data_IF_813441487555
#
_entry.id   IF_813441487555
#
_cell.length_a   1.000
_cell.length_b   1.000
_cell.length_c   1.000
_cell.angle_alpha   90.00
_cell.angle_beta   90.00
_cell.angle_gamma   90.00
#
_symmetry.space_group_name_H-M   'P 1'
#
loop_
_entity.id
_entity.type
_entity.pdbx_description
1 polymer ?
#
# COMPACT_ATOMS: atom_id res chain seq x y z
N UNK A 1 -36.53 14.65 -7.78
CA UNK A 1 -35.72 13.53 -7.55
C UNK A 1 -34.62 12.47 -8.14
N UNK A 2 -34.65 12.77 -9.24
CA UNK A 2 -33.79 12.03 -10.04
C UNK A 2 -32.46 13.18 -10.88
N UNK A 3 -32.85 13.87 -10.91
CA UNK A 3 -31.67 15.14 -10.92
C UNK A 3 -31.01 15.22 -9.55
N UNK A 4 -31.35 15.42 -8.35
CA UNK A 4 -30.62 15.22 -6.95
C UNK A 4 -30.06 14.00 -6.60
N UNK A 5 -30.64 13.02 -7.31
CA UNK A 5 -29.68 11.57 -6.91
C UNK A 5 -28.87 11.35 -8.26
N UNK A 6 -28.77 12.07 -9.30
CA UNK A 6 -27.87 12.04 -10.36
C UNK A 6 -26.36 12.97 -9.51
N UNK A 7 -27.19 14.37 -8.75
CA UNK A 7 -26.11 14.94 -8.28
C UNK A 7 -25.37 14.46 -7.49
N UNK A 8 -25.80 13.79 -6.54
CA UNK A 8 -25.79 12.96 -5.85
C UNK A 8 -24.24 11.85 -6.23
N UNK A 9 -24.24 11.27 -7.39
CA UNK A 9 -23.64 10.31 -8.01
C UNK A 9 -21.92 11.14 -8.39
N UNK A 10 -22.46 12.31 -8.98
CA UNK A 10 -21.19 12.89 -9.36
C UNK A 10 -20.60 13.46 -8.23
N UNK A 11 -21.40 13.94 -7.14
CA UNK A 11 -20.91 14.21 -6.18
C UNK A 11 -19.59 13.43 -5.38
N UNK A 12 -20.08 11.84 -4.98
CA UNK A 12 -19.70 10.77 -5.03
C UNK A 12 -18.22 9.99 -5.78
N UNK A 13 -18.33 10.78 -6.85
CA UNK A 13 -17.35 10.37 -7.97
C UNK A 13 -16.49 11.67 -7.96
N UNK A 14 -16.76 12.21 -7.43
CA UNK A 14 -15.41 13.74 -6.95
C UNK A 14 -15.15 13.48 -5.45
N UNK A 15 -15.63 12.96 -4.83
CA UNK A 15 -15.34 12.86 -3.31
C UNK A 15 -13.97 11.64 -3.07
N UNK A 16 -14.38 10.06 -4.30
CA UNK A 16 -13.84 9.36 -4.04
C UNK A 16 -12.50 9.53 -5.20
N UNK A 17 -12.39 10.32 -5.91
CA UNK A 17 -10.90 10.74 -6.43
C UNK A 17 -10.03 11.46 -5.52
N UNK A 18 -10.61 12.34 -4.90
CA UNK A 18 -9.54 12.78 -3.65
C UNK A 18 -9.85 12.23 -2.54
N UNK A 19 -10.57 11.58 -2.10
CA UNK A 19 -11.12 11.29 -0.46
C UNK A 19 -11.65 10.09 -0.28
N UNK A 20 -11.62 9.26 -1.19
CA UNK A 20 -12.07 8.02 -1.16
C UNK A 20 -11.53 7.03 0.37
N UNK A 21 -10.80 7.05 0.80
CA UNK A 21 -10.63 6.60 2.53
C UNK A 21 -11.47 7.58 3.63
N UNK A 22 -11.52 8.50 3.45
CA UNK A 22 -12.85 9.76 4.69
C UNK A 22 -13.92 9.00 4.45
N UNK A 23 -14.38 8.68 3.31
CA UNK A 23 -15.55 7.76 3.15
C UNK A 23 -15.98 6.40 3.95
N UNK A 24 -15.13 6.03 4.47
CA UNK A 24 -15.12 4.62 5.24
C UNK A 24 -14.62 4.69 6.51
N UNK A 25 -15.13 6.09 6.90
CA UNK A 25 -14.39 6.77 8.57
C UNK A 25 -14.79 5.84 9.99
N UNK A 26 -15.78 4.47 9.03
CA UNK A 26 -15.51 3.64 10.49
C UNK A 26 -14.76 2.44 10.70
N UNK A 27 -13.30 2.74 9.88
CA UNK A 27 -12.16 1.64 9.74
C UNK A 27 -11.09 2.75 10.32
N UNK A 28 -10.17 2.62 10.60
CA UNK A 28 -9.17 3.37 11.05
C UNK A 28 -8.44 3.34 9.73
N UNK A 29 -7.21 4.23 9.33
CA UNK A 29 -6.48 4.67 8.09
C UNK A 29 -5.63 3.18 7.61
N UNK A 30 -5.16 2.54 8.59
CA UNK A 30 -4.17 1.89 8.36
C UNK A 30 -5.52 0.31 7.68
N UNK A 31 -6.19 0.12 7.92
CA UNK A 31 -7.31 -0.66 6.92
C UNK A 31 -7.30 -0.24 5.42
N UNK A 32 -6.68 -1.25 4.61
CA UNK A 32 -7.05 -1.02 3.13
C UNK A 32 -8.23 -0.82 2.48
N UNK A 33 -8.49 0.42 1.92
CA UNK A 33 -10.02 0.69 1.53
C UNK A 33 -9.17 1.18 -0.27
N UNK A 34 -10.45 0.49 -1.27
CA UNK A 34 -10.10 0.97 -2.41
C UNK A 34 -10.99 2.11 -2.75
N UNK A 35 -10.77 2.51 -4.12
CA UNK A 35 -11.23 3.99 -4.31
C UNK A 35 -13.14 3.27 -4.76
N UNK A 36 -13.50 2.14 -5.10
CA UNK A 36 -14.64 1.23 -5.46
C UNK A 36 -15.34 1.13 -3.93
N UNK A 37 -14.15 0.76 -2.85
CA UNK A 37 -15.13 0.91 -1.71
C UNK A 37 -15.56 2.38 -1.09
N UNK A 38 -14.29 2.94 -1.34
CA UNK A 38 -14.99 4.49 -0.93
C UNK A 38 -15.98 5.39 -1.81
N UNK A 39 -15.94 4.86 -3.14
CA UNK A 39 -17.13 5.84 -3.81
C UNK A 39 -18.78 4.86 -3.64
N UNK A 40 -18.73 3.70 -3.01
CA UNK A 40 -19.84 2.59 -2.46
C UNK A 40 -20.69 3.39 -0.91
N UNK A 41 -19.34 3.71 -0.58
CA UNK A 41 -19.74 4.35 1.11
C UNK A 41 -19.83 6.25 1.11
N UNK A 42 -18.76 6.41 -0.24
CA UNK A 42 -19.71 8.04 -0.40
C UNK A 42 -21.22 8.02 -0.88
N UNK A 43 -21.46 7.43 -2.04
CA UNK A 43 -22.88 6.95 -2.22
C UNK A 43 -23.90 7.02 -1.45
N UNK A 44 -23.28 5.59 -0.58
CA UNK A 44 -24.21 5.84 1.03
C UNK A 44 -24.34 6.83 1.66
N UNK A 45 -23.66 7.49 2.25
CA UNK A 45 -23.74 8.96 3.28
C UNK A 45 -24.11 9.87 2.61
N UNK A 46 -24.10 10.32 1.21
CA UNK A 46 -24.97 11.15 0.51
C UNK A 46 -26.05 11.15 0.30
N UNK A 47 -26.75 9.54 0.41
CA UNK A 47 -27.92 9.73 0.03
C UNK A 47 -28.80 8.97 1.20
N UNK A 48 -27.72 8.24 2.28
CA UNK A 48 -28.16 8.96 3.78
C UNK A 48 -29.11 9.96 4.36
N UNK A 49 -27.91 11.37 4.19
CA UNK A 49 -28.10 12.22 4.36
C UNK A 49 -29.17 12.96 3.78
N UNK A 50 -29.51 13.13 2.43
CA UNK A 50 -30.69 13.05 2.07
C UNK A 50 -31.76 12.68 2.12
N UNK A 51 -31.70 11.25 2.94
CA UNK A 51 -32.98 10.56 2.80
C UNK A 51 -33.47 11.02 4.50
N UNK A 52 -32.68 11.28 5.82
CA UNK A 52 -32.95 11.16 7.14
C UNK A 52 -33.74 12.78 7.43
N UNK A 53 -34.22 13.83 6.60
CA UNK A 53 -34.90 14.60 6.65
C UNK A 53 -36.21 14.29 6.34
N UNK A 54 -36.54 13.80 4.94
CA UNK A 54 -37.99 13.07 4.14
C UNK A 54 -38.33 11.60 5.12
N UNK A 55 -37.63 11.19 6.10
CA UNK A 55 -37.42 10.32 6.98
C UNK A 55 -38.61 10.79 8.71
N UNK A 56 -37.91 11.97 8.87
CA UNK A 56 -38.27 12.42 9.89
C UNK A 56 -39.59 13.65 10.02
N UNK A 57 -39.83 13.80 8.85
CA UNK A 57 -41.14 14.99 8.15
C UNK A 57 -42.18 13.84 7.73
N UNK A 58 -42.00 12.49 7.91
CA UNK A 58 -42.80 11.45 7.63
C UNK A 58 -43.74 11.30 6.17
N UNK A 59 -42.39 11.89 5.21
CA UNK A 59 -42.64 11.49 3.91
C UNK A 59 -41.41 10.81 3.28
N UNK A 60 -42.45 9.25 3.60
CA UNK A 60 -41.68 8.51 3.25
C UNK A 60 -41.52 7.71 2.09
N UNK A 61 -42.46 8.27 1.06
CA UNK A 61 -42.36 7.97 -0.50
C UNK A 61 -41.19 8.31 -0.85
N UNK A 62 -40.72 10.19 -0.20
CA UNK A 62 -39.44 10.28 -0.80
C UNK A 62 -38.27 10.18 -0.44
N UNK A 63 -38.40 9.74 1.00
CA UNK A 63 -37.10 9.12 2.01
C UNK A 63 -36.95 7.99 1.52
N UNK A 64 -37.46 6.97 1.02
CA UNK A 64 -37.62 5.28 0.83
C UNK A 64 -36.52 5.34 -0.34
N UNK A 65 -36.60 6.00 -1.03
CA UNK A 65 -35.63 5.55 -2.51
C UNK A 65 -34.16 6.09 -1.80
N UNK A 66 -33.53 7.43 -1.55
CA UNK A 66 -32.19 7.90 -1.28
C UNK A 66 -32.01 6.92 -0.08
N UNK A 67 -32.81 6.35 0.94
CA UNK A 67 -32.47 5.48 1.85
C UNK A 67 -31.85 4.49 1.60
N UNK A 68 -32.59 3.56 0.67
CA UNK A 68 -32.29 1.70 -0.21
C UNK A 68 -30.54 2.59 -0.88
N UNK A 69 -31.18 2.89 -2.32
CA UNK A 69 -29.52 4.06 -2.73
C UNK A 69 -28.48 4.02 -1.61
N UNK A 70 -28.51 4.43 -0.75
CA UNK A 70 -27.48 4.51 0.69
C UNK A 70 -27.25 3.41 1.17
N UNK A 71 -28.09 3.14 1.79
CA UNK A 71 -28.14 1.82 2.65
C UNK A 71 -26.80 0.88 2.13
N UNK A 72 -27.94 0.47 1.19
CA UNK A 72 -26.95 -0.79 0.12
C UNK A 72 -25.48 -0.89 -0.41
N UNK A 73 -25.52 0.28 -1.22
CA UNK A 73 -23.83 0.59 -1.27
C UNK A 73 -22.73 0.57 -0.10
N UNK A 74 -23.69 0.96 1.26
CA UNK A 74 -22.85 1.57 1.64
C UNK A 74 -22.24 0.06 2.84
N UNK A 75 -22.93 -0.83 3.41
CA UNK A 75 -23.22 -2.15 3.49
C UNK A 75 -22.38 -2.69 2.67
N UNK A 76 -22.31 -2.70 1.19
CA UNK A 76 -21.46 -3.73 -0.16
C UNK A 76 -20.34 -2.93 0.17
N UNK A 77 -19.89 -2.08 0.36
CA UNK A 77 -18.72 -1.17 0.81
C UNK A 77 -18.35 -1.81 1.84
N UNK A 78 -18.70 -2.11 3.04
CA UNK A 78 -18.41 -2.38 4.35
C UNK A 78 -17.69 -3.28 3.87
N UNK A 79 -18.81 -4.59 3.55
CA UNK A 79 -18.36 -5.79 3.53
C UNK A 79 -17.08 -6.12 2.47
N UNK A 80 -16.84 -5.41 1.72
CA UNK A 80 -15.84 -5.56 1.21
C UNK A 80 -14.28 -5.28 1.03
N UNK A 81 -14.82 -4.10 2.34
CA UNK A 81 -13.38 -3.48 3.22
C UNK A 81 -12.67 -4.60 3.92
N UNK A 82 -13.76 -5.53 4.83
CA UNK A 82 -13.60 -6.40 5.49
C UNK A 82 -13.05 -7.70 4.49
N UNK A 83 -13.55 -8.31 3.75
CA UNK A 83 -12.69 -9.07 3.17
C UNK A 83 -11.30 -8.97 2.23
N UNK A 84 -10.87 -7.44 1.91
CA UNK A 84 -10.06 -7.20 1.55
C UNK A 84 -8.56 -6.80 2.29
N UNK A 85 -9.39 -7.17 3.91
CA UNK A 85 -8.81 -7.16 5.33
C UNK A 85 -8.56 -8.28 5.61
N UNK A 86 -8.95 -9.56 5.01
CA UNK A 86 -8.71 -10.80 6.37
C UNK A 86 -7.60 -11.38 5.34
N UNK A 87 -6.45 -11.87 5.75
CA UNK A 87 -5.59 -13.05 5.98
C UNK A 87 -5.85 -13.54 4.35
N UNK A 88 -5.01 -13.52 3.12
CA UNK A 88 -5.43 -14.42 2.06
C UNK A 88 -3.75 -14.80 1.47
N UNK A 89 -4.05 -15.88 0.55
CA UNK A 89 -3.15 -16.68 -0.16
C UNK A 89 -2.68 -15.38 -1.87
N UNK A 90 -2.17 -14.89 -1.89
CA UNK A 90 -1.79 -14.68 -3.31
C UNK A 90 -0.88 -15.45 -3.97
N UNK A 91 -1.27 -15.06 -5.50
CA UNK A 91 -0.69 -15.63 -7.02
C UNK A 91 0.27 -14.80 -6.53
N UNK A 92 1.48 -15.33 -7.13
CA UNK A 92 3.28 -14.76 -7.60
C UNK A 92 2.66 -13.89 -8.69
N UNK A 93 2.49 -12.32 -8.93
CA UNK A 93 2.77 -12.21 -10.34
C UNK A 93 4.42 -12.31 -10.73
N UNK A 94 4.39 -12.93 -11.83
CA UNK A 94 5.53 -13.51 -12.19
C UNK A 94 6.99 -12.89 -12.45
N UNK A 95 7.03 -11.55 -12.41
CA UNK A 95 7.87 -10.54 -13.01
C UNK A 95 9.19 -10.11 -12.28
N UNK A 96 9.19 -9.83 -10.88
CA UNK A 96 9.56 -9.31 -9.98
C UNK A 96 9.91 -10.49 -8.62
N UNK A 97 11.38 -11.27 -8.71
CA UNK A 97 11.17 -12.31 -7.17
C UNK A 97 12.49 -11.58 -6.30
N UNK A 98 11.77 -11.80 -4.96
CA UNK A 98 12.74 -11.15 -4.21
C UNK A 98 13.37 -12.71 -3.36
N UNK A 99 14.57 -12.34 -3.12
CA UNK A 99 15.70 -13.49 -2.57
C UNK A 99 16.61 -13.31 -1.34
N UNK A 100 16.12 -13.83 -0.36
CA UNK A 100 17.39 -13.38 0.67
C UNK A 100 18.40 -15.09 0.49
N UNK A 101 19.66 -13.88 0.77
CA UNK A 101 20.81 -15.28 0.43
C UNK A 101 21.38 -15.52 1.82
N UNK A 102 21.14 -16.94 2.29
CA UNK A 102 21.86 -17.32 3.77
C UNK A 102 22.68 -18.09 3.30
N UNK A 103 23.41 -17.69 2.66
CA UNK A 103 25.37 -18.42 1.85
C UNK A 103 24.93 -19.69 0.95
N UNK A 104 24.20 -20.82 1.34
CA UNK A 104 24.21 -22.46 1.38
C UNK A 104 22.12 -22.35 0.01
N UNK A 105 21.30 -21.11 0.71
CA UNK A 105 20.33 -21.50 -0.19
C UNK A 105 19.67 -19.84 -0.26
N UNK A 106 18.27 -20.23 -1.35
CA UNK A 106 18.11 -18.94 -1.92
C UNK A 106 16.59 -19.22 -1.17
N UNK A 107 15.97 -17.84 0.11
CA UNK A 107 14.80 -18.18 0.05
C UNK A 107 13.70 -17.49 -0.18
N UNK A 108 12.76 -17.95 -1.03
CA UNK A 108 11.90 -16.55 -1.28
C UNK A 108 10.82 -17.02 -0.22
N UNK A 109 10.19 -15.64 -0.42
CA UNK A 109 9.03 -15.22 1.16
C UNK A 109 7.77 -15.41 0.48
N UNK A 110 6.90 -15.15 1.62
CA UNK A 110 5.63 -15.41 1.08
C UNK A 110 4.86 -15.32 0.42
N UNK A 111 4.13 -15.56 -0.21
CA UNK A 111 2.21 -15.89 -1.18
C UNK A 111 1.64 -14.91 0.56
N UNK A 112 1.69 -14.99 1.45
CA UNK A 112 0.49 -15.08 2.72
C UNK A 112 0.62 -13.28 2.66
N UNK A 113 -0.59 -12.74 2.75
CA UNK A 113 -1.14 -11.08 3.12
C UNK A 113 -1.55 -11.64 4.44
N UNK A 114 -0.74 -10.97 5.36
CA UNK A 114 -2.08 -10.41 6.71
C UNK A 114 -2.98 -9.51 6.46
N UNK A 115 -4.09 -9.79 7.46
CA UNK A 115 -4.99 -9.01 6.96
C UNK A 115 -5.29 -8.50 8.34
N UNK A 116 -5.24 -6.95 8.17
CA UNK A 116 -5.52 -6.18 9.52
C UNK A 116 -7.15 -5.95 9.84
N UNK A 117 -7.40 -6.92 9.17
CA UNK A 117 -9.40 -7.45 10.32
C UNK A 117 -9.34 -9.17 9.93
N UNK A 118 -8.13 -9.47 9.95
CA UNK A 118 -8.30 -10.95 10.26
C UNK A 118 -9.13 -11.21 11.76
N UNK A 119 -9.82 -12.38 11.47
CA UNK A 119 -10.43 -13.28 12.68
C UNK A 119 -11.60 -12.28 12.94
N UNK A 120 -11.96 -11.11 12.31
CA UNK A 120 -12.98 -9.81 12.71
C UNK A 120 -14.00 -10.85 12.75
N UNK A 121 -14.95 -11.93 12.40
CA UNK A 121 -16.22 -12.50 12.71
C UNK A 121 -15.90 -13.40 14.02
N UNK A 122 -14.96 -13.88 14.50
CA UNK A 122 -14.84 -14.77 15.77
C UNK A 122 -14.26 -13.66 17.07
N UNK A 123 -13.54 -12.43 16.69
CA UNK A 123 -13.40 -11.82 17.43
C UNK A 123 -14.21 -10.61 17.78
N UNK A 124 -15.43 -10.14 16.98
CA UNK A 124 -16.74 -9.70 16.90
C UNK A 124 -17.91 -10.22 18.09
N UNK A 125 -17.37 -11.69 17.90
CA UNK A 125 -18.48 -12.76 18.58
C UNK A 125 -18.34 -12.86 20.20
N UNK A 126 -16.83 -12.76 20.22
CA UNK A 126 -16.13 -12.48 21.62
C UNK A 126 -16.29 -11.56 22.38
N UNK A 127 -16.01 -9.61 21.97
CA UNK A 127 -16.60 -9.33 22.58
C UNK A 127 -17.23 -8.09 22.15
N UNK A 128 -17.66 -8.23 21.31
CA UNK A 128 -18.95 -7.58 20.75
C UNK A 128 -18.47 -6.61 19.58
N UNK A 129 -19.66 -5.99 18.48
CA UNK A 129 -19.32 -5.02 17.46
C UNK A 129 -18.32 -3.87 18.14
N UNK A 130 -19.35 -3.31 19.20
CA UNK A 130 -18.63 -2.19 19.74
C UNK A 130 -17.17 -2.24 20.06
N UNK A 131 -17.03 -2.63 20.96
CA UNK A 131 -15.58 -3.34 21.67
C UNK A 131 -14.70 -3.73 20.18
N UNK A 132 -14.73 -4.50 19.14
CA UNK A 132 -13.99 -5.04 18.18
C UNK A 132 -13.63 -3.06 17.19
N UNK A 133 -14.75 -2.39 16.88
CA UNK A 133 -14.32 -0.91 16.67
C UNK A 133 -13.26 -0.50 17.18
N UNK A 134 -13.60 -0.41 18.78
CA UNK A 134 -12.55 0.21 19.53
C UNK A 134 -11.13 -0.29 19.23
N UNK A 135 -10.93 -1.68 19.13
CA UNK A 135 -9.46 -2.57 19.49
C UNK A 135 -8.87 -1.86 18.06
N UNK A 136 -9.76 -1.90 16.77
CA UNK A 136 -8.88 -1.91 15.43
C UNK A 136 -8.75 -0.27 15.42
N UNK A 137 -8.92 0.48 16.38
CA UNK A 137 -8.42 1.98 16.74
C UNK A 137 -7.13 1.90 17.27
N UNK A 138 -7.41 1.41 18.06
CA UNK A 138 -6.35 1.06 19.36
C UNK A 138 -5.14 0.41 18.91
N UNK A 139 -5.64 -0.65 17.70
CA UNK A 139 -4.14 -1.29 17.16
C UNK A 139 -3.65 0.17 16.02
N UNK A 140 -4.51 0.53 15.34
CA UNK A 140 -3.43 1.49 14.94
C UNK A 140 -2.62 2.17 15.87
N UNK A 141 -3.54 2.82 16.56
CA UNK A 141 -2.41 4.15 17.91
C UNK A 141 -1.56 3.10 18.08
N UNK A 142 -1.75 2.04 18.84
CA UNK A 142 -0.22 1.07 19.21
C UNK A 142 0.84 1.03 17.85
N UNK A 143 0.14 0.70 16.88
CA UNK A 143 1.31 0.69 15.50
C UNK A 143 1.75 1.68 15.45
N UNK A 144 1.53 3.46 15.81
CA UNK A 144 1.74 4.23 15.73
C UNK A 144 2.84 4.46 16.83
N UNK A 145 2.89 4.60 17.45
CA UNK A 145 3.74 4.23 19.12
C UNK A 145 4.99 3.23 19.20
N UNK A 146 5.11 2.11 18.10
CA UNK A 146 5.23 1.26 18.05
C UNK A 146 6.81 1.47 16.74
N UNK A 147 6.38 2.39 15.89
CA UNK A 147 7.16 2.64 15.06
C UNK A 147 8.13 3.46 15.43
N UNK A 148 7.70 4.83 16.06
CA UNK A 148 8.23 5.89 17.04
C UNK A 148 9.42 4.62 17.88
N UNK A 149 9.25 3.81 18.56
CA UNK A 149 10.52 2.83 19.44
C UNK A 149 10.92 2.25 18.52
N UNK A 150 10.64 1.25 17.32
CA UNK A 150 11.60 1.25 16.63
C UNK A 150 12.34 2.36 16.23
N UNK A 151 12.21 2.97 16.11
CA UNK A 151 13.28 4.21 15.48
C UNK A 151 14.05 4.52 16.65
N UNK A 152 13.35 4.64 17.41
CA UNK A 152 14.32 5.99 19.17
C UNK A 152 14.79 4.94 19.95
N UNK A 153 14.16 3.40 19.66
CA UNK A 153 13.84 3.24 21.38
C UNK A 153 15.01 2.04 21.12
N UNK A 154 14.91 0.83 22.26
CA UNK A 154 15.67 -0.48 21.91
C UNK A 154 14.99 -1.45 20.83
N UNK A 155 15.02 -1.96 20.08
CA UNK A 155 14.15 -2.90 19.51
C UNK A 155 14.12 -4.46 20.25
N UNK A 156 14.92 -5.01 21.31
CA UNK A 156 14.49 -5.64 22.30
C UNK A 156 12.70 -5.76 23.09
N UNK A 157 12.73 -4.25 23.72
CA UNK A 157 11.96 -4.05 24.04
C UNK A 157 10.25 -3.54 23.16
N UNK A 158 10.75 -3.42 22.30
CA UNK A 158 10.00 -2.95 20.97
C UNK A 158 8.90 -4.24 20.37
N UNK A 159 9.81 -5.49 20.89
CA UNK A 159 9.65 -6.99 20.46
C UNK A 159 8.90 -7.23 21.42
N UNK A 160 8.81 -6.79 22.79
CA UNK A 160 8.56 -7.55 24.06
C UNK A 160 7.07 -6.63 23.79
N UNK A 161 7.05 -5.50 24.00
CA UNK A 161 5.99 -4.42 23.35
C UNK A 161 4.90 -4.97 22.88
N UNK A 162 5.53 -5.69 21.26
CA UNK A 162 4.48 -6.32 20.41
C UNK A 162 3.89 -7.38 21.05
N UNK A 163 4.72 -8.27 21.88
CA UNK A 163 4.27 -9.54 21.97
C UNK A 163 2.73 -9.46 23.41
N UNK A 164 2.98 -8.37 24.02
CA UNK A 164 2.25 -8.33 25.24
C UNK A 164 0.94 -7.53 25.03
N UNK A 165 0.69 -6.69 23.45
CA UNK A 165 -0.76 -6.33 23.22
C UNK A 165 -1.83 -6.98 23.49
N UNK A 166 -3.00 -6.30 23.52
CA UNK A 166 -3.86 -7.23 24.05
C UNK A 166 -4.73 -8.30 23.59
N UNK A 167 -4.52 -7.29 21.81
CA UNK A 167 -4.89 -8.61 20.75
C UNK A 167 -4.05 -9.98 20.38
N UNK A 168 -2.81 -8.88 20.59
CA UNK A 168 -1.96 -10.15 20.90
C UNK A 168 -1.68 -11.61 21.34
N UNK A 169 -1.81 -10.86 22.85
CA UNK A 169 -2.08 -12.24 23.95
C UNK A 169 -3.42 -12.98 24.15
N UNK A 170 -4.47 -12.38 23.29
CA UNK A 170 -5.57 -13.34 22.99
C UNK A 170 -5.99 -13.38 22.06
N UNK A 171 -4.65 -13.75 21.22
CA UNK A 171 -4.35 -14.54 19.84
C UNK A 171 -5.39 -14.03 18.68
N UNK A 172 -5.72 -12.47 19.08
CA UNK A 172 -6.86 -12.34 17.99
C UNK A 172 -5.97 -11.79 16.40
N UNK A 173 -4.57 -11.70 16.50
CA UNK A 173 -3.48 -11.51 15.36
C UNK A 173 -2.04 -11.88 16.09
N UNK A 174 -1.37 -12.53 15.30
CA UNK A 174 0.25 -13.02 15.73
C UNK A 174 1.40 -12.04 15.70
N UNK A 175 1.86 -12.31 16.98
CA UNK A 175 3.02 -10.89 17.20
C UNK A 175 3.81 -10.75 15.50
N UNK A 176 4.34 -11.80 14.54
CA UNK A 176 4.45 -11.69 13.41
C UNK A 176 3.49 -11.05 12.60
N UNK A 177 2.38 -11.48 12.73
CA UNK A 177 1.30 -10.25 11.72
C UNK A 177 1.54 -8.95 11.77
N UNK A 178 1.85 -8.81 13.34
CA UNK A 178 1.38 -7.26 13.94
C UNK A 178 2.83 -6.47 13.55
N UNK A 179 3.87 -7.18 13.52
CA UNK A 179 5.33 -6.55 12.91
C UNK A 179 4.65 -6.62 11.74
N UNK A 180 4.30 -7.17 10.76
CA UNK A 180 4.10 -6.80 9.12
C UNK A 180 3.41 -5.44 9.14
N UNK A 181 2.27 -5.43 9.84
CA UNK A 181 1.36 -4.11 10.07
C UNK A 181 2.37 -2.66 10.54
N UNK A 182 3.24 -3.19 11.30
CA UNK A 182 4.44 -2.26 11.65
C UNK A 182 5.26 -1.52 10.53
N UNK A 183 5.71 -2.71 9.70
CA UNK A 183 6.75 -1.97 8.35
C UNK A 183 5.66 -1.64 7.40
N UNK A 184 4.67 -2.05 6.98
CA UNK A 184 3.52 -1.37 6.15
C UNK A 184 3.69 -0.17 6.38
N UNK A 185 3.20 0.33 7.94
CA UNK A 185 2.68 1.27 8.55
C UNK A 185 4.17 2.08 8.08
N UNK A 186 5.30 1.72 8.68
CA UNK A 186 6.67 2.92 8.20
C UNK A 186 6.66 3.36 7.25
N UNK A 187 6.67 2.33 5.88
CA UNK A 187 7.62 2.42 4.87
C UNK A 187 6.13 3.52 3.77
N UNK A 188 4.74 3.52 4.09
CA UNK A 188 3.46 3.52 3.37
C UNK A 188 2.85 5.33 4.27
N UNK A 189 3.26 4.91 5.83
CA UNK A 189 2.59 6.71 5.99
C UNK A 189 3.44 7.11 7.17
N UNK A 190 4.36 6.36 7.57
CA UNK A 190 5.48 7.55 8.40
C UNK A 190 6.12 8.40 7.51
N UNK A 191 6.29 9.84 8.02
CA UNK A 191 6.76 11.36 7.11
C UNK A 191 8.29 10.21 6.46
N UNK A 192 8.42 10.41 4.87
CA UNK A 192 9.61 9.79 4.40
C UNK A 192 10.68 10.39 4.49
N UNK A 193 10.91 11.41 5.16
CA UNK A 193 12.04 12.17 4.98
C UNK A 193 12.56 11.84 6.77
N UNK A 194 11.75 11.63 7.25
CA UNK A 194 12.36 10.75 8.55
C UNK A 194 12.95 9.54 8.59
N UNK A 195 11.87 8.13 7.97
CA UNK A 195 12.46 7.15 7.52
C UNK A 195 13.90 7.16 6.30
N UNK A 196 13.92 7.77 5.50
CA UNK A 196 14.75 7.86 4.62
C UNK A 196 16.25 8.38 5.84
N UNK A 197 16.18 9.31 6.75
CA UNK A 197 17.00 9.93 7.51
C UNK A 197 17.76 8.73 8.30
N UNK A 198 16.91 7.86 9.15
CA UNK A 198 17.02 6.75 9.81
C UNK A 198 16.95 5.56 9.22
N UNK A 199 17.36 5.19 8.09
CA UNK A 199 16.95 4.33 7.42
C UNK A 199 18.24 2.89 7.46
N UNK A 200 19.52 2.80 7.57
CA UNK A 200 20.21 2.09 7.85
C UNK A 200 20.11 1.31 9.47
N UNK A 201 19.64 2.51 10.45
CA UNK A 201 19.34 2.45 12.03
C UNK A 201 18.30 1.47 11.67
N UNK A 202 16.92 1.62 10.96
CA UNK A 202 15.36 1.17 10.79
C UNK A 202 15.96 -0.06 10.38
N UNK A 203 16.75 -0.31 9.63
CA UNK A 203 17.02 -1.82 8.72
C UNK A 203 17.23 -2.73 10.23
N UNK A 204 18.64 -2.49 10.38
CA UNK A 204 19.18 -3.06 11.95
C UNK A 204 18.08 -3.48 13.14
N UNK A 205 17.12 -1.94 13.73
CA UNK A 205 16.61 -2.63 14.31
C UNK A 205 15.56 -3.39 14.17
N UNK A 206 15.08 -3.37 12.60
CA UNK A 206 13.84 -4.62 12.20
C UNK A 206 14.28 -6.07 11.87
N UNK A 207 15.70 -6.14 11.58
CA UNK A 207 16.12 -7.63 11.83
C UNK A 207 16.54 -8.28 12.90
N UNK A 208 16.70 -7.52 14.33
CA UNK A 208 16.75 -7.74 15.64
C UNK A 208 15.09 -7.79 16.03
N UNK A 209 14.26 -6.90 16.18
CA UNK A 209 12.68 -7.08 16.03
C UNK A 209 12.23 -8.44 15.29
N UNK A 210 12.69 -8.51 14.36
CA UNK A 210 12.01 -10.00 13.48
C UNK A 210 12.80 -11.19 14.27
N UNK A 211 13.69 -11.48 14.53
CA UNK A 211 14.14 -12.37 15.22
C UNK A 211 13.81 -12.52 16.37
N UNK A 212 13.47 -11.74 17.52
CA UNK A 212 12.66 -11.49 18.39
C UNK A 212 11.21 -11.85 18.41
N UNK A 213 10.87 -11.77 17.13
CA UNK A 213 9.28 -11.97 17.04
C UNK A 213 9.16 -13.41 16.34
N UNK A 214 10.04 -14.30 16.38
CA UNK A 214 10.09 -15.14 15.54
C UNK A 214 9.68 -15.41 13.93
N UNK A 215 10.09 -14.29 13.63
CA UNK A 215 9.27 -13.87 11.77
C UNK A 215 10.45 -14.25 11.14
N UNK A 216 10.21 -15.26 10.37
CA UNK A 216 11.53 -16.21 9.21
C UNK A 216 10.72 -15.31 7.84
N UNK A 217 11.77 -15.65 7.17
CA UNK A 217 11.61 -14.85 5.77
C UNK A 217 11.04 -15.29 4.44
N UNK A 218 10.36 -16.82 4.97
CA UNK A 218 9.57 -17.50 4.18
C UNK A 218 8.77 -17.29 5.02
N UNK A 219 7.93 -16.53 5.46
CA UNK A 219 6.62 -16.68 6.15
C UNK A 219 6.45 -15.02 6.30
N UNK A 220 7.55 -14.29 5.51
CA UNK A 220 7.40 -12.75 5.50
C UNK A 220 6.13 -12.51 4.04
N UNK A 221 5.27 -11.83 4.14
CA UNK A 221 4.50 -11.05 3.03
C UNK A 221 5.27 -10.65 1.77
N UNK A 222 5.27 -11.16 0.73
CA UNK A 222 5.82 -10.61 -0.35
C UNK A 222 5.83 -9.47 -0.42
N UNK A 223 5.06 -8.36 -0.83
CA UNK A 223 4.94 -6.82 -0.53
C UNK A 223 5.83 -6.59 0.60
N UNK A 224 5.83 -7.18 1.93
CA UNK A 224 6.93 -6.50 3.00
C UNK A 224 8.17 -6.76 2.52
N UNK A 225 8.73 -8.16 2.49
CA UNK A 225 9.80 -8.46 2.07
C UNK A 225 10.64 -7.63 0.62
N UNK A 226 9.47 -6.98 -0.46
CA UNK A 226 10.21 -6.34 -1.53
C UNK A 226 10.36 -5.02 -0.49
N UNK A 227 9.48 -4.63 0.14
CA UNK A 227 10.18 -3.02 1.29
C UNK A 227 11.73 -3.11 1.82
N UNK A 228 11.40 -4.30 2.78
CA UNK A 228 12.41 -4.93 3.27
C UNK A 228 14.27 -4.67 2.35
N UNK A 229 14.21 -5.47 1.49
CA UNK A 229 14.72 -5.87 0.54
C UNK A 229 15.51 -4.83 -0.01
N UNK A 230 14.26 -3.92 -0.89
CA UNK A 230 14.61 -2.81 -1.99
C UNK A 230 15.43 -1.55 -0.86
N UNK A 231 15.23 -1.30 0.47
CA UNK A 231 15.31 -0.47 1.51
C UNK A 231 16.95 -1.19 1.70
N UNK A 232 17.30 -2.47 2.29
CA UNK A 232 18.58 -2.94 2.19
C UNK A 232 19.38 -2.64 1.48
N UNK A 233 18.92 -3.05 0.26
CA UNK A 233 19.87 -2.86 -1.09
C UNK A 233 20.12 -1.12 -1.71
N UNK A 234 19.47 -0.46 -0.67
CA UNK A 234 19.25 0.98 -1.22
C UNK A 234 20.36 1.44 -0.10
N UNK A 235 20.88 0.99 1.45
CA UNK A 235 21.51 1.11 1.83
C UNK A 235 23.07 0.61 1.46
N UNK A 236 22.73 -0.48 1.29
CA UNK A 236 24.10 -1.37 1.43
C UNK A 236 24.93 -1.57 -0.04
N UNK A 237 25.52 -0.34 -0.42
CA UNK A 237 26.08 0.06 -1.58
C UNK A 237 27.76 -1.02 -1.42
N UNK A 238 27.93 -1.30 -0.51
CA UNK A 238 29.71 -1.81 -0.23
C UNK A 238 29.99 -3.09 0.19
N UNK A 239 28.67 -3.70 0.96
CA UNK A 239 29.28 -4.98 1.24
C UNK A 239 29.19 -6.73 0.32
N UNK A 240 30.28 -6.99 0.16
CA UNK A 240 30.56 -8.42 -0.84
C UNK A 240 29.44 -9.17 -0.39
N UNK A 241 28.85 -9.13 0.48
CA UNK A 241 27.67 -10.23 0.99
C UNK A 241 26.22 -9.42 0.61
N UNK A 242 25.73 -9.79 -0.36
CA UNK A 242 24.77 -9.34 -1.03
C UNK A 242 23.44 -9.88 -0.20
N UNK A 243 22.75 -9.71 1.10
CA UNK A 243 21.83 -10.29 1.27
C UNK A 243 20.53 -10.59 1.11
N UNK A 244 19.85 -9.72 0.27
CA UNK A 244 18.60 -9.72 -0.48
C UNK A 244 19.23 -9.45 -1.98
N UNK A 245 18.46 -10.22 -3.03
CA UNK A 245 18.94 -10.54 -4.45
C UNK A 245 17.46 -10.11 -5.24
N UNK A 246 17.39 -9.21 -6.24
CA UNK A 246 15.88 -8.66 -6.61
C UNK A 246 16.31 -8.92 -7.92
N UNK A 247 15.75 -10.18 -8.35
CA UNK A 247 15.74 -10.97 -9.53
C UNK A 247 14.89 -10.70 -10.79
N UNK A 248 14.75 -9.66 -11.69
CA UNK A 248 13.85 -9.13 -12.74
C UNK A 248 13.63 -9.74 -13.68
N UNK A 249 14.22 -11.40 -14.09
CA UNK A 249 14.29 -11.89 -15.04
C UNK A 249 14.31 -11.15 -16.91
N UNK A 250 14.41 -10.25 -16.89
CA UNK A 250 13.99 -9.28 -17.65
C UNK A 250 15.34 -8.21 -18.08
N UNK A 251 16.52 -8.33 -16.95
CA UNK A 251 17.59 -7.31 -17.23
C UNK A 251 18.76 -8.76 -16.29
N UNK A 252 19.55 -8.40 -16.96
CA UNK A 252 21.12 -8.87 -16.44
C UNK A 252 22.05 -7.64 -16.66
N UNK A 253 22.29 -7.52 -15.40
CA UNK A 253 23.37 -6.68 -14.88
C UNK A 253 24.60 -6.46 -15.52
N UNK A 254 25.12 -5.44 -15.90
CA UNK A 254 26.96 -5.55 -15.95
C UNK A 254 27.38 -5.91 -14.70
N UNK A 255 29.35 -6.09 -15.15
CA UNK A 255 30.01 -6.27 -13.77
C UNK A 255 29.72 -5.03 -12.69
N UNK A 256 29.74 -5.06 -11.70
CA UNK A 256 29.73 -4.69 -10.51
C UNK A 256 28.83 -3.36 -10.88
N UNK A 257 27.14 -3.97 -11.25
CA UNK A 257 26.08 -3.56 -10.96
C UNK A 257 25.31 -4.32 -10.59
N UNK A 258 24.51 -4.09 -9.83
CA UNK A 258 23.04 -4.63 -9.29
C UNK A 258 22.10 -3.99 -9.11
N UNK A 259 20.91 -4.33 -8.54
CA UNK A 259 19.48 -4.10 -8.52
C UNK A 259 19.61 -3.25 -7.33
N UNK A 260 19.43 -1.96 -6.90
CA UNK A 260 18.69 -1.47 -5.56
C UNK A 260 17.44 -1.57 -5.33
N UNK A 261 16.45 -1.57 -6.42
CA UNK A 261 14.95 -1.44 -6.86
C UNK A 261 14.49 -1.69 -8.34
N UNK A 262 12.98 -2.60 -7.88
CA UNK A 262 12.34 -2.75 -8.91
C UNK A 262 10.63 -2.50 -8.71
N UNK A 263 10.17 -2.03 -10.19
CA UNK A 263 8.95 -1.82 -9.89
C UNK A 263 7.97 -1.91 -10.98
N UNK A 264 7.15 -3.07 -11.00
CA UNK A 264 6.04 -3.98 -11.87
C UNK A 264 4.55 -2.90 -12.11
N UNK A 265 3.92 -3.14 -13.51
CA UNK A 265 2.71 -1.99 -13.15
C UNK A 265 2.23 -2.16 -14.58
N UNK A 266 1.23 -1.03 -14.65
CA UNK A 266 0.84 -0.49 -15.92
C UNK A 266 0.98 0.10 -16.04
N UNK A 267 1.49 0.13 -17.87
CA UNK A 267 2.36 1.52 -18.43
C UNK A 267 1.28 2.08 -19.61
N UNK A 268 1.80 3.06 -19.49
CA UNK A 268 0.60 4.24 -20.40
C UNK A 268 1.52 5.29 -21.33
N UNK A 269 1.00 5.73 -22.79
CA UNK A 269 1.62 6.82 -22.60
C UNK A 269 0.60 7.97 -23.00
N UNK A 270 1.26 9.33 -22.62
CA UNK A 270 0.57 10.48 -22.80
C UNK A 270 1.02 11.55 -23.38
N UNK A 271 0.21 12.50 -24.85
CA UNK A 271 1.06 13.13 -25.66
C UNK A 271 0.99 14.30 -24.82
N UNK A 272 2.05 15.23 -24.66
CA UNK A 272 2.83 16.36 -24.15
C UNK A 272 1.86 17.59 -24.05
N UNK A 273 1.05 17.86 -25.58
CA UNK A 273 0.30 18.98 -25.67
C UNK A 273 -1.25 19.39 -25.19
N UNK A 274 -1.91 18.59 -24.15
CA UNK A 274 -2.51 18.80 -23.41
C UNK A 274 -2.70 19.58 -22.38
N UNK A 275 -3.71 20.51 -22.36
CA UNK A 275 -4.34 21.86 -21.24
C UNK A 275 -4.33 20.46 -19.79
N UNK A 276 -3.62 21.18 -18.89
CA UNK A 276 -3.27 20.91 -16.91
C UNK A 276 -4.49 19.75 -16.95
N UNK A 277 -5.77 20.27 -17.32
CA UNK A 277 -6.84 19.45 -16.49
C UNK A 277 -7.37 18.77 -17.49
N UNK A 278 -7.20 18.62 -18.66
CA UNK A 278 -7.80 17.57 -19.80
C UNK A 278 -6.40 16.90 -19.35
N UNK A 279 -5.37 16.77 -19.19
CA UNK A 279 -4.33 15.79 -19.13
C UNK A 279 -4.69 14.66 -18.06
N UNK A 280 -4.94 14.93 -17.22
CA UNK A 280 -6.03 14.50 -15.66
C UNK A 280 -6.95 13.84 -16.36
N UNK A 281 -7.56 14.30 -16.88
CA UNK A 281 -8.71 13.15 -17.82
C UNK A 281 -8.35 12.20 -18.82
N UNK A 282 -7.69 12.68 -19.75
CA UNK A 282 -6.97 11.52 -20.69
C UNK A 282 -5.99 10.76 -19.80
N UNK A 283 -5.18 11.11 -18.60
CA UNK A 283 -4.78 10.07 -17.96
C UNK A 283 -5.34 8.79 -17.68
N UNK A 284 -6.50 9.58 -16.92
CA UNK A 284 -7.52 8.63 -16.34
C UNK A 284 -8.06 7.56 -17.12
N UNK A 285 -8.22 7.92 -18.19
CA UNK A 285 -8.26 7.23 -19.27
C UNK A 285 -7.26 6.42 -19.87
N UNK A 286 -6.79 6.03 -19.86
CA UNK A 286 -5.53 6.11 -20.63
C UNK A 286 -5.37 4.86 -19.46
N UNK A 287 -5.05 5.15 -18.15
CA UNK A 287 -4.63 4.11 -17.06
C UNK A 287 -5.54 3.49 -16.76
N UNK A 288 -6.88 3.23 -17.24
CA UNK A 288 -7.66 2.35 -17.10
C UNK A 288 -8.51 1.76 -18.02
N UNK A 289 -8.10 2.20 -19.08
CA UNK A 289 -7.81 1.32 -20.65
C UNK A 289 -6.90 0.69 -20.74
N UNK A 290 -5.77 0.81 -19.69
CA UNK A 290 -4.41 0.08 -20.68
C UNK A 290 -4.51 -1.53 -19.93
N UNK A 291 -3.89 -2.12 -20.70
CA UNK A 291 -3.72 -3.77 -20.00
C UNK A 291 -2.25 -4.01 -20.56
N UNK A 292 -1.37 -3.07 -20.67
CA UNK A 292 0.35 -3.43 -21.08
C UNK A 292 0.93 -3.12 -19.79
N UNK A 293 2.13 -4.18 -19.19
CA UNK A 293 2.66 -4.06 -18.04
C UNK A 293 4.07 -3.60 -18.39
N UNK A 294 4.88 -2.90 -17.62
CA UNK A 294 6.18 -2.51 -17.57
C UNK A 294 6.65 -2.86 -15.98
N UNK A 295 8.41 -3.21 -16.36
CA UNK A 295 9.32 -3.10 -15.51
C UNK A 295 10.23 -2.02 -15.42
N UNK A 296 10.43 -1.40 -14.29
CA UNK A 296 11.04 0.07 -13.73
C UNK A 296 12.25 -0.69 -13.09
N UNK A 297 13.60 -0.52 -13.53
CA UNK A 297 14.44 -1.76 -12.65
C UNK A 297 15.34 0.10 -11.93
N UNK A 298 16.32 0.03 -11.11
CA UNK A 298 17.10 0.82 -11.07
C UNK A 298 18.04 0.02 -10.30
N UNK A 299 18.92 0.37 -10.24
CA UNK A 299 20.46 -0.07 -10.03
C UNK A 299 21.29 1.04 -9.48
N UNK A 300 22.22 0.66 -9.20
CA UNK A 300 23.53 1.76 -8.55
C UNK A 300 24.07 2.68 -9.63
N UNK A 301 23.49 2.38 -10.68
CA UNK A 301 24.38 3.04 -11.99
C UNK A 301 23.59 3.34 -12.81
N UNK A 302 22.16 2.93 -13.60
CA UNK A 302 21.18 3.96 -14.40
C UNK A 302 19.80 2.96 -13.74
N UNK A 303 18.76 3.60 -14.67
CA UNK A 303 17.39 3.48 -14.81
C UNK A 303 16.88 2.92 -16.08
N UNK A 304 16.16 1.99 -15.78
CA UNK A 304 16.19 1.06 -17.24
C UNK A 304 14.65 1.05 -17.04
N UNK A 305 13.74 1.21 -18.08
CA UNK A 305 12.47 1.22 -18.55
C UNK A 305 12.23 -0.14 -19.63
N UNK A 306 11.14 -1.01 -18.85
CA UNK A 306 11.06 -2.01 -20.12
C UNK A 306 9.67 -1.84 -20.50
N UNK A 307 9.39 -1.79 -21.63
CA UNK A 307 7.62 -1.38 -21.71
C UNK A 307 7.37 -1.91 -23.24
N UNK A 308 6.45 -2.52 -23.72
CA UNK A 308 5.97 -3.19 -25.02
C UNK A 308 7.16 -3.82 -26.07
N UNK A 309 7.82 -4.67 -25.16
CA UNK A 309 8.87 -5.69 -26.05
C UNK A 309 10.60 -4.49 -26.59
N UNK A 310 10.26 -3.55 -25.87
CA UNK A 310 11.40 -2.21 -25.91
C UNK A 310 11.96 -1.80 -24.43
N UNK A 311 13.36 -2.10 -24.47
CA UNK A 311 13.97 -1.35 -23.04
C UNK A 311 14.94 -0.42 -23.65
N UNK A 312 14.16 1.10 -22.63
CA UNK A 312 15.59 2.21 -22.28
C UNK A 312 16.00 2.16 -21.05
N UNK A 313 17.07 2.43 -21.24
CA UNK A 313 18.10 2.59 -20.29
C UNK A 313 18.26 3.96 -20.09
N UNK A 314 18.31 4.97 -18.54
CA UNK A 314 18.83 6.02 -18.56
C UNK A 314 19.81 6.23 -17.41
N UNK A 315 20.34 7.27 -17.42
CA UNK A 315 21.58 7.76 -16.63
C UNK A 315 20.94 8.17 -15.24
N UNK A 316 21.58 7.68 -13.98
CA UNK A 316 21.38 7.62 -12.51
C UNK A 316 20.65 9.45 -12.30
N UNK A 317 21.48 10.03 -13.34
CA UNK A 317 20.70 11.66 -12.88
C UNK A 317 19.28 12.31 -12.94
N UNK A 318 18.60 11.16 -14.05
CA UNK A 318 17.21 11.56 -14.40
C UNK A 318 16.52 11.29 -13.35
N UNK A 319 16.88 10.83 -12.28
CA UNK A 319 16.46 10.44 -10.87
C UNK A 319 15.75 11.69 -10.48
N UNK A 320 16.31 12.95 -10.57
CA UNK A 320 16.23 14.02 -10.29
C UNK A 320 15.51 15.11 -10.82
N UNK A 321 14.62 14.24 -12.19
CA UNK A 321 13.73 15.40 -13.29
C UNK A 321 12.73 14.57 -13.52
N UNK A 322 11.94 13.55 -12.39
CA UNK A 322 11.03 12.85 -12.49
C UNK A 322 9.62 13.22 -12.29
N UNK A 323 8.36 12.82 -13.07
CA UNK A 323 7.21 13.94 -12.70
C UNK A 323 6.29 12.46 -12.70
N UNK A 324 5.34 12.77 -11.68
CA UNK A 324 3.98 12.18 -10.84
C UNK A 324 2.52 12.49 -12.22
N UNK A 325 2.33 11.63 -12.56
CA UNK A 325 0.65 11.48 -12.89
C UNK A 325 -0.06 10.42 -12.01
N UNK A 326 -1.22 10.83 -11.18
CA UNK A 326 -1.84 9.58 -10.32
C UNK A 326 -0.62 9.24 -9.58
N UNK A 327 -0.49 7.86 -9.82
CA UNK A 327 0.65 7.10 -9.13
C UNK A 327 1.10 6.27 -10.22
N UNK A 328 1.77 7.27 -11.27
CA UNK A 328 2.67 6.77 -12.32
C UNK A 328 3.70 7.65 -12.30
N UNK A 329 4.72 7.29 -12.87
CA UNK A 329 5.98 8.47 -13.39
C UNK A 329 6.42 7.89 -14.19
N UNK A 330 6.69 9.32 -15.04
CA UNK A 330 7.24 9.61 -15.90
C UNK A 330 8.83 9.88 -16.04
N UNK A 331 9.93 9.55 -16.43
CA UNK A 331 11.38 10.25 -17.12
C UNK A 331 11.51 10.97 -18.24
N UNK A 332 10.34 10.88 -19.48
CA UNK A 332 11.02 11.37 -20.90
C UNK A 332 9.30 12.16 -20.67
N UNK A 333 8.19 12.81 -20.21
CA UNK A 333 6.91 13.35 -20.17
C UNK A 333 6.12 12.49 -21.21
N UNK A 334 6.19 11.06 -21.64
CA UNK A 334 5.79 10.31 -22.81
C UNK A 334 5.25 9.26 -22.20
N UNK A 335 6.52 8.09 -21.59
CA UNK A 335 5.56 7.18 -21.20
C UNK A 335 5.57 7.19 -19.73
N UNK A 336 4.64 6.84 -19.07
CA UNK A 336 4.28 6.69 -17.47
C UNK A 336 3.82 4.95 -17.13
N UNK A 337 4.47 4.88 -16.21
CA UNK A 337 4.53 3.17 -15.41
C UNK A 337 3.72 3.44 -14.12
N UNK A 338 3.00 2.99 -13.89
CA UNK A 338 2.50 2.86 -12.30
C UNK A 338 3.28 1.98 -11.42
N UNK A 339 3.62 2.71 -10.48
CA UNK A 339 3.89 1.99 -8.70
C UNK A 339 2.86 1.51 -8.61
N UNK A 340 3.68 0.53 -7.59
CA UNK A 340 2.96 -0.39 -6.85
C UNK A 340 2.82 0.26 -5.47
N UNK A 341 4.02 1.56 -4.99
CA UNK A 341 4.08 2.23 -4.36
C UNK A 341 4.67 3.59 -4.57
N UNK A 342 4.14 4.51 -4.81
CA UNK A 342 5.00 5.62 -4.71
C UNK A 342 5.80 6.15 -3.86
N UNK A 343 5.57 6.26 -2.14
CA UNK A 343 6.34 6.51 -1.01
C UNK A 343 7.61 5.10 -0.99
N UNK A 344 7.18 4.32 -1.14
CA UNK A 344 8.64 3.01 -1.68
C UNK A 344 9.66 4.01 -2.57
N UNK A 345 8.86 4.28 -3.81
CA UNK A 345 9.62 4.78 -4.85
C UNK A 345 10.78 5.92 -4.25
N UNK A 346 10.28 7.00 -3.45
CA UNK A 346 10.42 7.99 -3.18
C UNK A 346 11.78 8.01 -2.09
N UNK A 347 11.30 7.24 -1.43
CA UNK A 347 12.15 6.60 -0.05
C UNK A 347 13.61 5.52 -1.03
N UNK A 348 13.45 5.13 -2.11
CA UNK A 348 14.60 4.63 -2.67
C UNK A 348 15.38 5.34 -3.33
N UNK A 349 14.40 6.39 -3.75
CA UNK A 349 15.12 7.15 -4.91
C UNK A 349 15.64 8.80 -3.87
N UNK A 350 15.29 8.85 -2.76
CA UNK A 350 16.08 10.04 -2.21
C UNK A 350 17.25 9.47 -1.24
N UNK A 351 17.29 7.66 -1.30
CA UNK A 351 18.59 7.11 -1.12
C UNK A 351 19.50 6.83 -1.90
N UNK A 352 19.17 7.07 -2.88
CA UNK A 352 20.33 7.23 -4.24
C UNK A 352 20.70 8.33 -4.37
N UNK A 353 19.83 9.09 -4.38
CA UNK A 353 20.24 10.54 -4.58
C UNK A 353 21.01 11.27 -3.45
#
# INVERSE_FOLDING_TARGET
MITILLFLVVVSVLLSIKHYKKGMFIFPESVKVSRLQGFLAWIGWTNLFVSIPFLWDGDFKKGVYPLVIGLVPLISGIVLVIMSNIDKTVAKDGDIKILLNEGTSMIEPSNIEYGFLNNFKKRMAQIGPKYYFKEIFAREKATKGLVEALITGDPVETAASIKTLPWVVDGAITAKAQLCFLIEYLFTRYPQNDVVKDLNKIVENLKTVAKEVELDFKDTPYKIAKIIAQSSCAVNTNEENVTFIIDTNCYVCDEDEYVTSAFHGRVFNLETNTRSVLKLVFALVKYYSSKDKAHLIITNKKVILEAYGEQKAYPLDILDNFIFVLNCVSFDKKFYVELESKDLFLITVKSII
#
